data_IF_581980288592
#
_entry.id   IF_581980288592
#
_cell.length_a   1.000
_cell.length_b   1.000
_cell.length_c   1.000
_cell.angle_alpha   90.00
_cell.angle_beta   90.00
_cell.angle_gamma   90.00
#
_symmetry.space_group_name_H-M   'P 1'
#
loop_
_entity.id
_entity.type
_entity.pdbx_description
1 polymer ?
#
# COMPACT_ATOMS: atom_id res chain seq x y z
N UNK A 1 7.47 -33.64 51.82
CA UNK A 1 6.82 -33.02 50.19
C UNK A 1 7.57 -32.30 49.21
N UNK A 2 8.19 -32.22 48.30
CA UNK A 2 8.36 -32.01 46.98
C UNK A 2 7.71 -30.81 46.61
N UNK A 3 8.34 -29.55 46.72
CA UNK A 3 8.19 -28.94 45.76
C UNK A 3 9.43 -28.21 44.73
N UNK A 4 8.90 -29.00 43.39
CA UNK A 4 9.46 -28.63 41.72
C UNK A 4 8.81 -27.68 41.48
N UNK A 5 10.18 -26.39 41.03
CA UNK A 5 9.07 -25.15 40.79
C UNK A 5 9.44 -25.51 39.57
N UNK A 6 8.42 -25.84 38.20
CA UNK A 6 8.33 -26.11 37.06
C UNK A 6 9.05 -24.45 36.65
N UNK A 7 10.16 -24.39 36.04
CA UNK A 7 10.62 -23.36 35.35
C UNK A 7 10.08 -24.13 33.70
N UNK A 8 9.05 -23.24 33.12
CA UNK A 8 8.43 -23.09 31.66
C UNK A 8 9.63 -22.76 31.05
N UNK A 9 10.97 -23.25 30.72
CA UNK A 9 11.59 -22.69 29.41
C UNK A 9 10.42 -22.25 28.22
N UNK A 10 10.31 -21.45 27.35
CA UNK A 10 9.63 -21.17 26.50
C UNK A 10 11.42 -21.52 25.27
N UNK A 11 11.04 -22.62 24.83
CA UNK A 11 12.09 -23.09 23.64
C UNK A 11 12.23 -21.94 22.76
N UNK A 12 13.32 -21.59 22.54
CA UNK A 12 13.39 -20.07 21.28
C UNK A 12 14.01 -21.02 20.20
N UNK A 13 13.23 -21.51 19.71
CA UNK A 13 13.89 -22.96 18.45
C UNK A 13 13.29 -22.05 17.08
N UNK A 14 14.36 -20.73 17.07
CA UNK A 14 14.57 -20.24 15.25
C UNK A 14 15.71 -20.21 15.46
N UNK A 15 16.50 -21.56 15.23
CA UNK A 15 17.93 -20.98 14.54
C UNK A 15 17.95 -21.16 13.22
N UNK A 16 17.02 -20.72 12.43
CA UNK A 16 17.75 -20.86 11.45
C UNK A 16 17.25 -18.93 10.66
N UNK A 17 18.36 -19.14 9.44
CA UNK A 17 18.67 -18.00 8.55
C UNK A 17 17.52 -16.99 8.79
N UNK A 18 16.75 -15.48 9.65
CA UNK A 18 15.46 -15.02 8.76
C UNK A 18 16.15 -13.76 8.29
N UNK A 19 14.57 -13.26 7.03
CA UNK A 19 14.74 -12.06 6.54
C UNK A 19 13.68 -11.21 7.23
N UNK A 20 14.20 -9.99 7.51
CA UNK A 20 13.12 -9.22 7.80
C UNK A 20 12.44 -8.28 6.80
N UNK A 21 11.13 -8.71 6.33
CA UNK A 21 10.45 -7.12 5.26
C UNK A 21 9.86 -6.12 6.10
N UNK A 22 9.70 -5.02 5.53
CA UNK A 22 9.27 -4.21 5.44
C UNK A 22 8.23 -3.58 4.89
N UNK A 23 6.80 -3.80 5.13
CA UNK A 23 6.22 -3.40 3.97
C UNK A 23 5.67 -2.17 4.32
N UNK A 24 5.95 -1.10 3.60
CA UNK A 24 5.76 0.56 3.42
C UNK A 24 3.98 0.72 3.31
N UNK A 25 3.05 0.60 4.72
CA UNK A 25 1.97 0.94 3.75
C UNK A 25 1.78 2.64 4.33
N UNK A 26 1.87 3.04 2.77
CA UNK A 26 1.87 4.85 2.97
C UNK A 26 1.52 5.48 2.43
N UNK A 27 0.93 6.69 2.33
CA UNK A 27 -0.13 7.70 1.15
C UNK A 27 1.40 8.49 0.74
N UNK A 28 1.26 8.20 -0.82
CA UNK A 28 2.53 9.01 -1.95
C UNK A 28 1.39 10.24 -2.31
N UNK A 29 2.06 11.64 -2.51
CA UNK A 29 1.19 12.36 -3.24
C UNK A 29 1.64 12.72 -4.54
N UNK A 30 0.39 12.43 -5.11
CA UNK A 30 0.56 12.53 -7.01
C UNK A 30 1.02 13.62 -7.39
N UNK A 31 2.36 13.90 -7.95
CA UNK A 31 3.37 14.21 -8.96
C UNK A 31 4.52 14.89 -8.02
N UNK A 32 4.16 15.00 -6.73
CA UNK A 32 5.24 15.18 -5.69
C UNK A 32 6.34 14.58 -5.36
N UNK A 33 7.09 14.01 -6.48
CA UNK A 33 7.88 13.05 -6.62
C UNK A 33 9.45 13.88 -5.19
N UNK A 34 9.88 14.55 -5.00
CA UNK A 34 10.72 15.18 -3.99
C UNK A 34 10.20 14.65 -2.67
N UNK A 35 9.05 15.42 -2.23
CA UNK A 35 8.17 14.67 -0.82
C UNK A 35 8.00 13.37 -0.76
N UNK A 36 8.27 12.56 -1.71
CA UNK A 36 8.14 11.33 -2.08
C UNK A 36 9.52 10.29 -1.93
N UNK A 37 10.15 10.50 -2.38
CA UNK A 37 11.59 10.03 -2.38
C UNK A 37 12.32 10.17 -1.11
N UNK A 38 12.20 11.60 -0.57
CA UNK A 38 12.42 11.86 1.09
C UNK A 38 11.82 11.12 1.99
N UNK A 39 10.95 10.75 2.20
CA UNK A 39 9.69 10.07 2.50
C UNK A 39 9.73 8.76 2.67
N UNK A 40 10.59 8.36 1.27
CA UNK A 40 10.93 6.77 0.71
C UNK A 40 12.17 6.86 1.83
N UNK A 41 13.22 7.54 1.74
CA UNK A 41 14.11 7.66 2.29
C UNK A 41 14.39 7.39 3.87
N UNK A 42 13.35 8.15 4.59
CA UNK A 42 13.05 8.20 6.10
C UNK A 42 12.78 7.21 6.44
N UNK A 43 11.25 6.44 5.33
CA UNK A 43 10.70 5.20 6.44
C UNK A 43 12.17 4.18 5.47
N UNK A 44 13.18 3.83 4.49
CA UNK A 44 14.26 3.08 4.62
C UNK A 44 14.94 3.25 5.61
N UNK A 45 15.43 4.43 5.73
CA UNK A 45 16.57 4.36 6.99
C UNK A 45 15.86 3.81 8.40
N UNK A 46 14.10 3.83 8.75
CA UNK A 46 13.40 3.24 9.60
C UNK A 46 13.86 2.05 9.73
N UNK A 47 13.55 1.60 8.92
CA UNK A 47 13.12 0.34 8.48
C UNK A 47 14.50 -0.63 8.59
N UNK A 48 15.60 -0.25 8.18
CA UNK A 48 16.92 -0.27 8.45
C UNK A 48 17.68 -0.38 9.59
N UNK A 49 17.14 0.50 10.34
CA UNK A 49 17.68 0.79 11.96
C UNK A 49 17.00 -0.19 12.96
N UNK A 50 15.31 -0.50 12.35
CA UNK A 50 14.51 -1.68 13.00
C UNK A 50 15.13 -3.28 12.01
N UNK A 51 16.31 -3.66 11.64
CA UNK A 51 16.49 -4.50 11.10
C UNK A 51 16.07 -4.78 9.95
N UNK A 52 15.04 -4.77 9.04
CA UNK A 52 14.73 -5.09 8.01
C UNK A 52 15.78 -5.01 6.93
N UNK A 53 15.82 -6.32 6.39
CA UNK A 53 16.72 -6.37 5.01
C UNK A 53 16.45 -5.98 4.01
N UNK A 54 14.39 -6.01 3.66
CA UNK A 54 13.93 -5.23 2.45
C UNK A 54 12.98 -4.48 2.86
N UNK A 55 12.93 -3.21 2.17
CA UNK A 55 11.65 -2.55 2.50
C UNK A 55 11.02 -2.99 0.78
N UNK A 56 9.72 -2.28 0.85
CA UNK A 56 8.91 -2.77 0.07
C UNK A 56 7.59 -1.59 -0.03
N UNK A 57 8.03 -0.79 -1.19
CA UNK A 57 6.99 0.62 -1.09
C UNK A 57 5.41 -0.13 -2.58
N UNK A 58 4.94 0.97 -2.24
CA UNK A 58 3.26 0.86 -2.86
C UNK A 58 3.39 1.10 -4.60
N UNK A 59 2.82 0.35 -5.68
CA UNK A 59 2.51 0.84 -6.81
C UNK A 59 2.84 2.38 -6.88
N UNK A 60 3.87 2.31 -8.45
CA UNK A 60 3.56 3.65 -8.71
C UNK A 60 4.08 5.14 -7.38
N UNK A 61 4.57 4.49 -6.02
CA UNK A 61 4.48 5.30 -5.10
C UNK A 61 5.59 6.24 -4.97
N UNK A 62 7.03 6.11 -6.34
CA UNK A 62 7.41 7.41 -6.79
C UNK A 62 6.53 8.87 -7.11
N UNK A 63 5.45 8.48 -8.05
CA UNK A 63 4.87 9.64 -8.23
C UNK A 63 3.81 9.40 -7.92
N UNK A 64 3.05 8.86 -7.13
CA UNK A 64 2.19 8.53 -6.48
C UNK A 64 0.77 7.87 -7.52
N UNK A 65 -0.02 7.73 -7.03
CA UNK A 65 -1.07 7.27 -7.62
C UNK A 65 -2.61 7.57 -7.44
N UNK A 66 -3.30 7.47 -8.70
CA UNK A 66 -3.05 7.26 -10.22
C UNK A 66 -2.85 9.21 -10.53
N UNK A 67 -1.56 8.97 -11.46
CA UNK A 67 -0.82 10.08 -11.83
C UNK A 67 -1.63 10.68 -13.26
N UNK A 68 -2.56 9.70 -13.84
CA UNK A 68 -3.06 10.14 -15.16
C UNK A 68 -2.06 11.02 -15.91
N UNK A 69 -2.88 12.30 -16.81
CA UNK A 69 -1.60 12.40 -18.15
C UNK A 69 -0.27 13.41 -17.51
N UNK A 70 0.21 13.39 -16.33
CA UNK A 70 1.74 14.00 -15.94
C UNK A 70 2.21 12.69 -15.82
N UNK A 71 1.89 11.77 -16.88
CA UNK A 71 2.88 10.26 -17.32
C UNK A 71 2.87 10.95 -18.27
N UNK A 72 2.52 11.94 -19.13
CA UNK A 72 2.54 11.94 -20.69
C UNK A 72 3.74 13.44 -20.89
N UNK A 73 4.08 13.99 -19.27
CA UNK A 73 5.11 14.99 -19.44
C UNK A 73 6.57 14.58 -19.58
N UNK A 74 6.84 15.20 -20.49
CA UNK A 74 7.99 15.32 -21.01
C UNK A 74 9.40 15.09 -20.45
N UNK A 75 9.23 16.01 -19.13
CA UNK A 75 10.33 15.93 -18.08
C UNK A 75 9.89 14.83 -17.36
N UNK A 76 9.21 13.97 -16.94
CA UNK A 76 8.80 12.93 -16.44
C UNK A 76 10.16 12.55 -16.23
N UNK A 77 10.84 11.42 -17.10
CA UNK A 77 11.83 10.91 -17.19
C UNK A 77 12.98 11.14 -16.31
N UNK A 78 13.29 12.36 -16.53
CA UNK A 78 14.89 13.43 -15.60
C UNK A 78 14.39 13.52 -14.31
N UNK A 79 13.39 13.45 -13.97
CA UNK A 79 12.50 13.81 -12.78
C UNK A 79 12.89 12.39 -11.59
N UNK A 80 12.61 11.23 -12.97
CA UNK A 80 12.16 10.32 -11.54
C UNK A 80 13.84 9.78 -11.61
N UNK A 81 14.46 9.80 -13.12
CA UNK A 81 16.38 9.61 -12.33
C UNK A 81 16.75 10.39 -11.43
N UNK A 82 16.81 11.39 -11.40
CA UNK A 82 16.91 11.95 -10.30
C UNK A 82 16.63 11.97 -9.08
N UNK A 83 15.72 11.79 -8.88
CA UNK A 83 14.59 11.10 -7.70
C UNK A 83 15.56 9.99 -7.40
N UNK A 84 15.76 8.41 -8.16
CA UNK A 84 15.91 7.21 -7.98
C UNK A 84 17.78 7.61 -7.82
N UNK A 85 18.35 8.34 -8.43
CA UNK A 85 20.24 8.62 -8.09
C UNK A 85 20.02 9.69 -7.06
N UNK A 86 18.91 9.77 -5.98
CA UNK A 86 18.68 10.91 -5.03
C UNK A 86 19.03 9.58 -3.84
N UNK A 87 19.19 8.39 -3.86
CA UNK A 87 19.03 7.54 -2.99
C UNK A 87 20.19 6.57 -2.98
N UNK A 88 21.32 6.85 -3.68
CA UNK A 88 22.62 5.94 -3.55
C UNK A 88 23.09 6.15 -2.74
N UNK A 89 22.94 6.95 -1.48
CA UNK A 89 23.64 6.60 -0.52
C UNK A 89 22.90 5.79 0.96
N UNK A 90 21.82 4.90 0.31
CA UNK A 90 21.29 4.12 0.93
C UNK A 90 21.57 2.77 0.94
N UNK A 91 21.92 2.36 1.99
CA UNK A 91 23.19 0.85 1.96
C UNK A 91 22.36 0.24 3.19
N UNK A 92 22.34 -1.14 3.44
CA UNK A 92 22.59 -2.02 4.39
C UNK A 92 21.36 -2.49 4.00
N UNK A 93 20.17 -2.05 2.95
CA UNK A 93 18.90 -2.63 3.13
C UNK A 93 18.40 -2.45 1.78
N UNK A 94 17.71 -3.93 1.25
CA UNK A 94 17.13 -3.45 -0.05
C UNK A 94 15.94 -2.72 -0.69
N UNK A 95 15.91 -2.04 -1.35
CA UNK A 95 14.60 -1.58 -1.19
C UNK A 95 13.52 -2.03 -3.07
N UNK A 96 12.83 -2.17 -2.42
CA UNK A 96 11.66 -2.30 -3.65
C UNK A 96 10.70 -1.25 -4.03
N UNK A 97 10.88 -0.24 -4.92
CA UNK A 97 10.08 0.85 -5.49
C UNK A 97 9.25 0.99 -6.71
N UNK A 98 8.21 1.30 -6.07
CA UNK A 98 6.91 1.63 -7.59
C UNK A 98 7.40 2.82 -8.20
N UNK A 99 7.69 2.57 -9.56
CA UNK A 99 7.81 4.15 -10.08
C UNK A 99 7.72 4.02 -12.05
N UNK A 100 7.36 5.06 -12.39
CA UNK A 100 7.06 4.84 -13.95
C UNK A 100 8.44 4.84 -14.71
N UNK A 101 8.60 3.80 -15.68
CA UNK A 101 10.09 3.90 -16.21
C UNK A 101 9.97 4.13 -17.30
N UNK A 102 10.52 5.50 -17.95
CA UNK A 102 10.32 5.96 -19.43
C UNK A 102 11.81 5.63 -20.00
N UNK A 103 11.43 4.80 -21.26
CA UNK A 103 12.37 4.44 -21.93
C UNK A 103 12.79 5.00 -23.44
N UNK A 104 13.42 3.98 -24.76
CA UNK A 104 13.17 4.46 -25.58
C UNK A 104 11.77 3.86 -26.70
N UNK A 105 11.57 2.58 -25.56
CA UNK A 105 10.32 1.73 -26.14
C UNK A 105 8.88 2.23 -25.90
N UNK A 106 9.26 3.46 -24.40
CA UNK A 106 7.77 3.88 -24.04
C UNK A 106 7.39 4.18 -22.64
N UNK A 107 6.76 3.99 -21.56
CA UNK A 107 6.54 4.23 -20.66
C UNK A 107 5.80 3.28 -19.91
N UNK A 108 6.32 2.95 -19.02
CA UNK A 108 6.20 1.54 -17.96
C UNK A 108 5.51 1.63 -16.58
N UNK A 109 4.66 0.98 -16.27
CA UNK A 109 4.23 0.74 -14.98
C UNK A 109 5.49 -0.45 -13.72
N UNK A 110 6.19 0.09 -13.40
CA UNK A 110 7.65 -0.61 -12.63
C UNK A 110 7.80 -0.20 -11.48
N UNK A 111 8.52 -1.63 -11.04
CA UNK A 111 9.03 -1.43 -9.94
C UNK A 111 10.55 -1.93 -10.21
N UNK A 112 11.31 -1.30 -9.77
CA UNK A 112 12.67 -0.83 -8.94
C UNK A 112 13.04 -1.81 -8.01
N UNK A 113 14.33 -2.27 -7.98
CA UNK A 113 14.87 -3.02 -7.00
C UNK A 113 16.12 -2.26 -6.64
N UNK A 114 16.37 -1.55 -5.99
CA UNK A 114 17.72 -0.78 -5.36
C UNK A 114 18.59 -1.75 -4.08
N UNK A 115 19.79 -1.30 -4.36
CA UNK A 115 20.34 -2.13 -3.36
C UNK A 115 22.40 -1.48 -3.26
N UNK A 116 22.23 -1.17 -2.10
CA UNK A 116 23.82 -0.28 -1.76
C UNK A 116 23.81 0.89 -2.96
N UNK A 117 22.44 1.67 -2.96
CA UNK A 117 22.57 2.95 -3.81
C UNK A 117 22.56 2.51 -5.43
N UNK A 118 22.11 1.60 -5.43
CA UNK A 118 22.38 1.27 -7.37
C UNK A 118 20.61 0.19 -7.44
N UNK A 119 20.56 0.59 -8.93
CA UNK A 119 19.31 -0.31 -9.32
C UNK A 119 20.08 -1.70 -9.73
N UNK A 120 19.63 -2.58 -9.26
CA UNK A 120 19.90 -4.01 -9.79
C UNK A 120 19.26 -4.95 -10.50
N UNK A 121 17.82 -3.95 -10.58
CA UNK A 121 17.09 -4.80 -11.77
C UNK A 121 15.56 -3.92 -11.34
N UNK A 122 14.61 -4.53 -12.82
CA UNK A 122 13.22 -3.62 -12.63
C UNK A 122 12.32 -4.65 -13.05
N UNK A 123 10.92 -4.61 -12.81
CA UNK A 123 9.99 -5.48 -13.52
C UNK A 123 9.08 -4.22 -14.31
N UNK A 124 8.48 -4.73 -15.08
CA UNK A 124 7.20 -3.85 -15.81
C UNK A 124 5.88 -4.52 -15.73
N UNK A 125 4.92 -3.93 -15.17
CA UNK A 125 3.63 -4.89 -14.73
C UNK A 125 3.09 -5.05 -16.17
N UNK A 126 2.78 -6.30 -16.30
CA UNK A 126 2.10 -7.46 -17.57
C UNK A 126 1.07 -7.21 -18.01
N UNK A 127 0.27 -6.96 -17.67
CA UNK A 127 -1.38 -6.83 -17.09
C UNK A 127 -1.93 -5.49 -16.55
N UNK A 128 -2.27 -4.62 -17.63
CA UNK A 128 -2.79 -3.21 -17.49
C UNK A 128 -4.10 -3.47 -17.67
N UNK A 129 -4.90 -2.89 -16.02
CA UNK A 129 -6.33 -2.22 -16.38
C UNK A 129 -6.84 -1.37 -17.42
N UNK A 130 -7.69 -1.46 -17.78
CA UNK A 130 -8.25 -0.31 -18.91
C UNK A 130 -10.09 -0.73 -18.48
N UNK A 131 -10.46 -0.61 -17.50
CA UNK A 131 -11.95 -1.45 -17.41
C UNK A 131 -12.19 -0.30 -16.01
N UNK A 132 -13.17 0.27 -15.28
CA UNK A 132 -13.78 0.79 -13.78
C UNK A 132 -13.43 2.21 -14.06
N UNK A 133 -11.98 2.29 -12.85
CA UNK A 133 -11.16 3.34 -12.86
C UNK A 133 -10.14 3.80 -13.48
N UNK A 134 -9.62 2.44 -14.16
CA UNK A 134 -8.22 2.43 -14.45
C UNK A 134 -8.44 2.39 -15.72
N UNK A 135 -7.12 3.40 -16.30
CA UNK A 135 -7.19 3.55 -18.23
C UNK A 135 -5.69 3.39 -18.14
N UNK A 136 -5.18 2.42 -17.54
CA UNK A 136 -3.44 2.53 -18.01
C UNK A 136 -2.90 2.07 -19.07
N UNK A 137 -3.71 1.85 -19.95
CA UNK A 137 -2.93 1.48 -21.64
C UNK A 137 -3.81 2.52 -22.41
N UNK A 138 -3.55 3.97 -21.98
CA UNK A 138 -3.76 4.98 -22.40
C UNK A 138 -2.34 5.79 -21.95
N UNK A 139 -1.57 5.13 -20.99
CA UNK A 139 -0.15 5.73 -20.21
C UNK A 139 1.02 4.46 -20.82
N UNK A 140 0.73 3.61 -20.08
CA UNK A 140 1.66 2.60 -20.26
C UNK A 140 1.58 1.71 -21.43
N UNK A 141 2.75 0.77 -21.74
CA UNK A 141 3.01 -0.30 -22.34
C UNK A 141 3.15 -1.24 -21.79
N UNK A 142 2.89 -2.55 -21.62
CA UNK A 142 2.05 -3.75 -20.93
C UNK A 142 4.53 -4.36 -21.44
N UNK A 143 4.48 -4.57 -20.00
CA UNK A 143 5.74 -5.49 -19.60
C UNK A 143 5.61 -6.62 -19.96
N UNK A 144 7.07 -7.02 -20.51
CA UNK A 144 7.18 -8.18 -21.31
C UNK A 144 8.57 -8.93 -20.31
N UNK A 145 9.00 -8.58 -19.67
CA UNK A 145 10.33 -9.18 -18.56
C UNK A 145 10.13 -9.79 -17.14
N UNK A 146 10.54 -10.77 -17.06
CA UNK A 146 10.05 -11.39 -15.46
C UNK A 146 11.13 -11.11 -14.74
N UNK A 147 11.00 -10.85 -13.28
CA UNK A 147 12.31 -10.62 -12.38
C UNK A 147 12.47 -11.48 -11.45
N UNK A 148 13.39 -12.47 -10.89
CA UNK A 148 13.69 -13.08 -9.90
C UNK A 148 14.87 -12.73 -9.54
N UNK A 149 15.80 -11.90 -8.43
CA UNK A 149 16.62 -11.65 -7.99
C UNK A 149 16.25 -12.65 -6.34
N UNK A 150 17.95 -13.21 -6.25
CA UNK A 150 18.40 -14.06 -5.17
C UNK A 150 19.21 -13.14 -4.48
N UNK A 151 18.08 -12.89 -2.88
CA UNK A 151 18.87 -12.55 -2.11
C UNK A 151 18.83 -12.97 -0.68
N UNK A 152 20.22 -13.20 0.41
CA UNK A 152 20.41 -14.04 0.81
C UNK A 152 20.09 -15.68 0.96
N UNK A 153 20.00 -16.00 0.20
CA UNK A 153 19.02 -17.13 0.01
C UNK A 153 18.17 -17.66 -0.47
N UNK A 154 17.45 -16.87 -0.62
CA UNK A 154 16.04 -16.98 -1.33
C UNK A 154 15.96 -16.27 -2.68
N UNK A 155 14.65 -16.65 -3.39
CA UNK A 155 14.83 -16.78 -4.87
C UNK A 155 13.42 -15.44 -4.59
N UNK A 156 12.96 -14.17 -4.82
CA UNK A 156 11.98 -13.35 -4.62
C UNK A 156 11.50 -12.95 -5.93
N UNK A 157 10.64 -13.39 -6.64
CA UNK A 157 9.42 -12.65 -7.77
C UNK A 157 9.35 -11.67 -7.55
N UNK A 158 8.55 -10.54 -8.70
CA UNK A 158 8.48 -9.41 -8.35
C UNK A 158 6.57 -9.75 -9.51
N UNK A 159 5.79 -8.98 -9.00
CA UNK A 159 4.26 -8.40 -9.27
C UNK A 159 3.99 -6.91 -9.57
N UNK A 160 3.17 -6.40 -10.06
CA UNK A 160 2.41 -5.46 -9.71
C UNK A 160 0.51 -5.69 -10.06
N UNK A 161 0.27 -5.11 -8.80
CA UNK A 161 -1.11 -5.48 -8.95
C UNK A 161 -1.71 -6.16 -9.82
N UNK A 162 -2.89 -6.06 -11.11
CA UNK A 162 -3.34 -6.91 -11.74
C UNK A 162 -2.86 -7.99 -11.76
N UNK A 163 -1.35 -8.12 -11.98
CA UNK A 163 -0.65 -9.65 -12.32
C UNK A 163 -1.16 -10.14 -11.59
N UNK A 164 -1.56 -10.06 -10.20
CA UNK A 164 -1.62 -11.11 -9.47
C UNK A 164 -3.22 -11.56 -9.33
N UNK A 165 -4.01 -10.69 -10.16
CA UNK A 165 -5.63 -11.40 -10.79
C UNK A 165 -5.58 -11.97 -11.85
N UNK A 166 -4.31 -12.53 -12.36
CA UNK A 166 -3.97 -13.23 -13.66
C UNK A 166 -3.58 -14.56 -13.31
N UNK A 167 -3.76 -16.12 -13.74
CA UNK A 167 -3.18 -17.07 -12.99
C UNK A 167 -1.64 -17.15 -13.34
N UNK A 168 -1.04 -16.81 -14.57
CA UNK A 168 -0.18 -16.62 -15.22
C UNK A 168 0.95 -16.31 -15.18
N UNK A 169 1.01 -15.11 -14.16
CA UNK A 169 2.20 -14.30 -13.99
C UNK A 169 2.73 -15.02 -12.58
N UNK A 170 2.62 -15.35 -11.40
CA UNK A 170 2.52 -16.23 -10.19
C UNK A 170 3.51 -17.22 -10.90
N UNK A 171 2.29 -18.31 -11.63
CA UNK A 171 3.06 -19.38 -11.57
C UNK A 171 4.44 -19.62 -12.66
N UNK A 172 4.63 -18.68 -13.82
CA UNK A 172 5.38 -18.31 -14.42
C UNK A 172 6.89 -17.77 -13.23
N UNK A 173 6.83 -17.10 -12.33
CA UNK A 173 7.48 -17.17 -11.84
C UNK A 173 7.85 -18.54 -10.43
N UNK A 174 6.71 -19.60 -10.08
CA UNK A 174 7.02 -20.25 -9.41
C UNK A 174 7.51 -21.45 -10.71
N UNK A 175 7.44 -21.75 -11.27
CA UNK A 175 7.79 -22.49 -12.99
C UNK A 175 9.64 -22.20 -12.97
N UNK A 176 10.17 -20.98 -12.62
CA UNK A 176 11.16 -20.36 -12.97
C UNK A 176 11.95 -21.06 -11.46
N UNK A 177 11.69 -21.05 -10.49
CA UNK A 177 12.06 -21.33 -9.23
C UNK A 177 11.57 -20.49 -8.24
N UNK A 178 10.82 -19.12 -7.88
CA UNK A 178 10.47 -18.38 -6.94
C UNK A 178 10.31 -19.29 -5.72
N UNK A 179 11.05 -18.95 -4.36
CA UNK A 179 10.81 -19.10 -3.04
C UNK A 179 9.68 -18.33 -2.62
N UNK A 180 9.32 -17.17 -2.86
CA UNK A 180 8.59 -15.85 -2.47
C UNK A 180 8.26 -15.04 -3.50
N UNK A 181 7.13 -14.20 -3.30
CA UNK A 181 6.55 -13.47 -4.39
C UNK A 181 5.89 -12.15 -3.84
N UNK A 182 6.59 -10.69 -3.89
CA UNK A 182 6.60 -9.65 -3.53
C UNK A 182 5.24 -8.57 -4.84
N UNK A 183 4.74 -8.59 -4.62
CA UNK A 183 3.85 -7.86 -5.36
C UNK A 183 3.31 -6.44 -4.58
N UNK A 184 3.60 -5.40 -5.30
CA UNK A 184 3.36 -3.74 -4.98
C UNK A 184 2.02 -3.13 -5.74
N UNK A 185 0.89 -2.38 -4.91
CA UNK A 185 -0.32 -1.91 -5.34
C UNK A 185 -0.73 -0.64 -4.91
N UNK A 186 -1.37 -0.36 -6.00
CA UNK A 186 -2.31 0.89 -5.96
C UNK A 186 -3.52 0.59 -5.48
N UNK A 187 -4.21 -0.64 -5.29
CA UNK A 187 -5.61 -1.19 -5.04
C UNK A 187 -6.63 -0.16 -4.49
N UNK A 188 -7.45 0.35 -5.32
CA UNK A 188 -7.93 1.58 -4.40
C UNK A 188 -9.84 0.71 -3.42
N UNK A 189 -9.94 1.33 -2.74
CA UNK A 189 -11.03 0.99 -1.70
C UNK A 189 -12.24 0.53 -2.31
N UNK A 190 -13.45 -0.25 -2.74
CA UNK A 190 -14.30 -0.33 -2.79
C UNK A 190 -14.95 -1.26 -1.49
N UNK A 191 -16.31 -1.16 -0.93
CA UNK A 191 -16.74 -1.96 0.19
C UNK A 191 -16.56 -3.53 0.24
N UNK A 192 -16.40 -3.77 1.07
CA UNK A 192 -15.94 -5.33 1.02
C UNK A 192 -14.37 -6.09 -0.37
N UNK A 193 -14.11 -5.05 -0.49
CA UNK A 193 -12.80 -5.57 -1.41
C UNK A 193 -11.75 -6.16 -0.45
N UNK A 194 -11.45 -6.27 0.75
CA UNK A 194 -10.38 -6.41 1.04
C UNK A 194 -10.46 -8.22 1.62
N UNK A 195 -12.19 -8.63 1.57
CA UNK A 195 -12.25 -9.90 1.69
C UNK A 195 -12.04 -10.56 0.57
N UNK A 196 -12.09 -9.51 -0.71
CA UNK A 196 -11.88 -10.04 -2.28
C UNK A 196 -10.20 -10.38 -1.98
N UNK A 197 -9.36 -9.58 -1.41
CA UNK A 197 -8.16 -9.58 -1.63
C UNK A 197 -7.62 -10.40 -1.27
N UNK A 198 -7.98 -10.68 0.67
CA UNK A 198 -7.94 -12.19 1.23
C UNK A 198 -7.88 -13.25 0.59
N UNK A 199 -9.16 -13.82 -0.29
CA UNK A 199 -9.28 -14.76 -1.04
C UNK A 199 -8.89 -15.17 -1.97
N UNK A 200 -7.88 -13.86 -2.76
CA UNK A 200 -7.22 -13.93 -4.03
C UNK A 200 -5.98 -13.91 -3.56
N UNK A 201 -5.29 -13.70 -2.33
CA UNK A 201 -3.81 -13.78 -2.04
C UNK A 201 -3.82 -15.55 -1.42
N UNK A 202 -5.02 -15.65 -0.81
CA UNK A 202 -5.20 -17.52 -0.44
C UNK A 202 -4.88 -18.36 -1.54
N UNK A 203 -5.61 -18.01 -2.64
CA UNK A 203 -5.96 -18.97 -3.38
C UNK A 203 -4.66 -18.80 -4.46
N UNK A 204 -4.31 -17.68 -4.78
CA UNK A 204 -2.59 -17.61 -5.22
C UNK A 204 -1.59 -18.38 -4.79
N UNK A 205 -1.80 -18.19 -3.25
CA UNK A 205 -0.60 -18.53 -2.92
C UNK A 205 -0.64 -20.31 -2.68
N UNK A 206 -1.63 -20.67 -2.35
CA UNK A 206 -1.79 -22.35 -2.17
C UNK A 206 -1.68 -22.72 -3.71
N UNK A 207 -2.27 -22.29 -4.32
CA UNK A 207 -2.04 -23.14 -5.95
C UNK A 207 -0.84 -22.90 -6.48
N UNK A 208 0.42 -22.00 -5.95
CA UNK A 208 1.54 -21.87 -6.64
C UNK A 208 2.21 -22.73 -5.21
N UNK A 209 2.03 -22.63 -4.56
CA UNK A 209 2.81 -23.20 -2.99
C UNK A 209 3.81 -22.30 -2.81
N UNK A 210 3.55 -20.81 -2.70
CA UNK A 210 4.09 -19.83 -2.67
C UNK A 210 3.50 -18.58 -1.49
N UNK A 211 4.23 -18.27 -0.45
CA UNK A 211 4.22 -17.10 -0.07
C UNK A 211 4.26 -16.13 -0.37
N UNK A 212 3.11 -14.51 -0.45
CA UNK A 212 3.01 -13.69 -1.09
C UNK A 212 2.95 -12.50 0.04
N UNK A 213 4.17 -11.17 -0.13
CA UNK A 213 3.68 -10.15 0.68
C UNK A 213 3.40 -9.06 -0.54
N UNK A 214 2.10 -8.49 0.07
CA UNK A 214 1.41 -7.68 -0.53
C UNK A 214 1.60 -6.35 0.17
N UNK A 215 1.81 -5.42 -0.80
CA UNK A 215 1.73 -4.04 0.14
C UNK A 215 1.17 -3.38 -0.97
N UNK A 216 -0.12 -2.29 -0.17
CA UNK A 216 -1.24 -1.10 -0.77
C UNK A 216 -0.67 0.27 -0.12
N UNK A 217 -0.94 0.98 -1.23
CA UNK A 217 -1.18 2.52 -0.71
C UNK A 217 -2.04 2.45 0.10
N UNK A 218 -2.08 3.73 1.06
CA UNK A 218 -2.93 4.27 1.74
C UNK A 218 -3.18 5.70 1.53
N UNK A 219 -4.18 5.64 2.08
CA UNK A 219 -4.70 7.25 1.67
C UNK A 219 -6.01 7.70 0.51
N UNK A 220 -6.34 8.78 0.51
CA UNK A 220 -7.09 9.84 -0.74
C UNK A 220 -6.62 10.22 -1.45
N UNK A 221 -6.88 10.15 -2.83
CA UNK A 221 -6.42 11.05 -4.02
C UNK A 221 -8.05 11.10 -4.83
N UNK A 222 -8.20 12.37 -5.05
CA UNK A 222 -9.47 12.75 -6.03
C UNK A 222 -10.43 12.17 -5.13
N UNK A 223 -11.30 11.40 -6.42
CA UNK A 223 -12.33 10.70 -5.92
C UNK A 223 -12.22 9.01 -5.61
N UNK A 224 -10.61 8.60 -5.72
CA UNK A 224 -10.34 7.49 -5.25
C UNK A 224 -9.85 7.45 -3.71
N UNK A 225 -10.24 6.56 -2.66
CA UNK A 225 -9.63 6.31 -1.32
C UNK A 225 -8.45 4.97 -1.87
N UNK A 226 -7.28 5.05 -0.81
CA UNK A 226 -7.11 3.69 -1.06
C UNK A 226 -6.77 2.98 0.48
N UNK A 227 -7.52 1.95 0.84
CA UNK A 227 -7.74 1.30 2.22
C UNK A 227 -6.06 0.58 3.01
N UNK A 228 -5.56 0.69 1.92
CA UNK A 228 -4.03 0.13 2.41
C UNK A 228 -4.51 -1.56 2.64
N UNK A 229 -4.61 -1.96 4.13
CA UNK A 229 -4.33 -3.37 4.36
C UNK A 229 -3.13 -4.31 3.50
N UNK A 230 -2.41 -3.95 3.51
CA UNK A 230 -0.93 -4.58 3.49
C UNK A 230 -1.15 -6.33 4.09
N UNK A 231 -0.66 -7.16 3.78
CA UNK A 231 -0.12 -8.17 4.11
C UNK A 231 0.52 -9.09 3.96
N UNK A 232 1.31 -10.54 4.61
CA UNK A 232 2.50 -11.41 4.21
C UNK A 232 1.43 -12.62 4.63
N UNK A 233 1.17 -13.30 3.39
CA UNK A 233 0.52 -14.58 3.45
C UNK A 233 1.20 -15.91 3.29
N UNK A 234 1.21 -16.59 3.91
CA UNK A 234 2.03 -18.40 3.94
C UNK A 234 2.06 -18.91 2.43
N UNK A 235 2.49 -19.72 1.99
CA UNK A 235 2.39 -20.83 0.90
C UNK A 235 1.44 -21.57 0.95
N UNK A 236 0.28 -21.99 2.27
CA UNK A 236 -0.65 -22.32 2.18
C UNK A 236 -1.51 -21.82 2.66
N UNK A 237 -2.17 -20.22 1.88
CA UNK A 237 -3.12 -19.32 1.75
C UNK A 237 -3.69 -18.79 3.33
N UNK A 238 -3.13 -18.87 4.31
CA UNK A 238 -3.26 -18.41 5.81
C UNK A 238 -2.39 -17.04 5.98
N UNK A 239 -3.19 -16.10 6.55
CA UNK A 239 -2.53 -14.77 6.64
C UNK A 239 -1.74 -14.74 7.90
N UNK A 240 -0.29 -14.54 7.43
CA UNK A 240 0.60 -14.27 8.51
C UNK A 240 0.53 -12.91 9.34
N UNK A 241 0.43 -11.89 8.42
CA UNK A 241 0.47 -10.75 9.35
C UNK A 241 -0.69 -9.68 7.91
N UNK A 242 -1.04 -9.03 8.64
CA UNK A 242 -2.16 -7.88 8.17
C UNK A 242 -1.69 -6.33 8.69
N UNK A 243 -1.82 -5.41 7.91
CA UNK A 243 -1.61 -4.20 8.52
C UNK A 243 -3.17 -3.39 8.29
N UNK A 244 -3.01 -2.57 9.71
CA UNK A 244 -4.69 -1.31 9.84
C UNK A 244 -4.79 -1.20 8.79
N UNK A 245 -6.43 -0.81 8.41
CA UNK A 245 -6.89 -0.31 7.21
C UNK A 245 -7.23 1.54 7.36
N UNK A 246 -7.05 1.81 6.35
CA UNK A 246 -7.14 3.47 6.18
C UNK A 246 -6.03 4.35 7.49
N UNK A 247 -5.04 3.30 7.53
CA UNK A 247 -3.85 4.07 8.52
C UNK A 247 -2.71 3.96 7.67
N UNK A 248 -1.52 4.64 7.60
CA UNK A 248 -0.21 4.47 7.89
C UNK A 248 0.42 3.50 8.42
N UNK A 249 1.12 2.85 8.14
CA UNK A 249 1.76 2.02 9.35
C UNK A 249 3.25 1.20 7.85
N UNK A 250 3.97 1.01 8.63
CA UNK A 250 5.07 0.38 8.52
C UNK A 250 5.30 -1.19 8.88
N UNK A 251 5.03 -2.22 8.34
CA UNK A 251 5.01 -3.56 8.64
C UNK A 251 5.72 -4.49 8.90
N UNK A 252 5.71 -5.25 9.85
CA UNK A 252 7.36 -6.21 9.38
C UNK A 252 6.93 -7.63 9.80
N UNK A 253 7.45 -8.29 8.89
CA UNK A 253 7.21 -9.61 8.73
C UNK A 253 8.75 -10.27 8.75
N UNK A 254 8.48 -11.09 9.65
CA UNK A 254 10.09 -11.91 9.41
C UNK A 254 9.99 -13.41 8.70
N UNK A 255 10.75 -14.13 7.41
CA UNK A 255 10.71 -14.63 6.57
C UNK A 255 11.66 -15.98 7.39
N UNK A 256 11.36 -16.86 7.84
CA UNK A 256 12.39 -17.92 8.07
C UNK A 256 12.96 -18.51 6.90
N UNK A 257 13.75 -18.79 6.12
CA UNK A 257 14.87 -18.89 5.16
C UNK A 257 14.65 -21.08 4.27
N UNK A 258 14.74 -21.65 5.76
CA UNK A 258 14.41 -22.80 5.73
C UNK A 258 13.47 -23.34 5.76
N UNK A 259 12.39 -22.86 6.57
CA UNK A 259 11.21 -23.80 6.59
C UNK A 259 10.34 -22.68 5.60
N UNK A 260 10.37 -21.80 5.06
CA UNK A 260 9.92 -21.01 3.72
C UNK A 260 8.75 -20.27 4.45
N UNK A 261 8.38 -19.96 5.85
CA UNK A 261 7.20 -19.43 6.34
C UNK A 261 7.48 -17.99 7.06
N UNK A 262 6.74 -17.28 6.98
CA UNK A 262 6.94 -16.10 8.10
C UNK A 262 6.19 -16.57 9.34
N UNK A 263 7.33 -15.76 10.49
CA UNK A 263 6.14 -15.44 11.64
C UNK A 263 5.40 -14.74 11.32
N UNK A 264 4.20 -15.47 12.76
CA UNK A 264 2.74 -14.78 12.31
C UNK A 264 2.57 -13.75 13.65
N UNK A 265 1.69 -12.95 13.25
CA UNK A 265 1.36 -11.42 14.41
C UNK A 265 0.21 -12.32 15.37
N UNK A 266 0.61 -11.97 16.33
CA UNK A 266 0.11 -12.36 18.06
C UNK A 266 -1.46 -11.68 17.83
N UNK A 267 -1.16 -10.71 17.00
CA UNK A 267 -3.38 -10.46 16.98
C UNK A 267 -3.58 -8.90 15.83
N UNK A 268 -4.25 -10.21 15.31
CA UNK A 268 -4.91 -9.05 13.77
C UNK A 268 -5.56 -7.73 14.08
N UNK A 269 -5.32 -7.09 13.01
CA UNK A 269 -6.06 -5.55 13.03
C UNK A 269 -7.60 -5.59 13.18
N UNK A 270 -8.36 -5.02 13.56
CA UNK A 270 -9.75 -4.62 13.70
C UNK A 270 -10.35 -4.82 12.68
N UNK A 271 -11.56 -6.17 13.01
CA UNK A 271 -12.27 -5.62 11.77
C UNK A 271 -12.92 -4.93 12.00
N UNK A 272 -13.50 -3.97 10.56
CA UNK A 272 -14.52 -3.14 10.64
C UNK A 272 -15.58 -3.61 9.97
N UNK A 273 -16.77 -2.94 10.65
CA UNK A 273 -17.98 -3.62 9.38
C UNK A 273 -18.27 -2.89 8.14
N UNK A 274 -19.11 -3.24 7.29
CA UNK A 274 -19.45 -2.31 6.20
C UNK A 274 -19.69 -0.70 5.98
N UNK A 275 -20.08 -0.64 6.98
CA UNK A 275 -20.57 0.74 7.50
C UNK A 275 -19.37 1.54 8.14
N UNK A 276 -18.60 0.59 9.06
CA UNK A 276 -16.99 1.54 9.59
C UNK A 276 -16.39 1.57 8.53
N UNK A 277 -15.91 0.52 7.81
CA UNK A 277 -15.06 0.56 6.40
C UNK A 277 -15.60 2.04 5.47
N UNK A 278 -17.00 2.05 5.22
CA UNK A 278 -17.56 2.75 4.46
C UNK A 278 -17.34 4.37 4.71
N UNK A 279 -17.43 4.12 6.25
CA UNK A 279 -17.21 5.84 7.07
C UNK A 279 -16.00 5.84 7.15
N UNK A 280 -14.93 5.04 7.16
CA UNK A 280 -13.75 5.42 7.31
C UNK A 280 -13.09 6.15 6.11
N UNK A 281 -13.51 5.43 4.97
CA UNK A 281 -13.15 5.67 3.70
C UNK A 281 -13.21 7.10 3.39
N UNK A 282 -14.90 7.36 3.93
CA UNK A 282 -15.37 8.92 3.79
C UNK A 282 -14.43 10.13 4.49
N UNK A 283 -14.10 9.75 5.41
CA UNK A 283 -13.17 10.32 6.54
C UNK A 283 -11.83 10.52 5.71
N UNK A 284 -11.34 9.24 5.36
CA UNK A 284 -10.04 9.83 5.18
C UNK A 284 -9.84 10.00 3.40
N UNK A 285 -10.96 10.32 2.93
CA UNK A 285 -10.82 10.37 1.14
C UNK A 285 -11.38 12.32 1.85
N UNK A 286 -12.34 12.82 2.57
CA UNK A 286 -12.06 14.28 2.87
C UNK A 286 -11.09 14.71 3.46
N UNK A 287 -10.48 14.46 4.40
CA UNK A 287 -9.34 14.55 5.29
C UNK A 287 -8.25 14.91 4.58
N UNK A 288 -7.85 13.85 3.56
CA UNK A 288 -6.71 14.14 2.32
C UNK A 288 -7.13 15.50 1.27
N UNK A 289 -8.46 15.01 1.10
CA UNK A 289 -8.39 16.04 -0.37
C UNK A 289 -8.49 17.63 0.39
N UNK A 290 -8.50 18.05 1.55
CA UNK A 290 -8.73 18.90 2.09
C UNK A 290 -6.93 19.51 2.62
N UNK A 291 -6.07 18.59 2.92
CA UNK A 291 -4.84 18.94 3.40
C UNK A 291 -4.13 18.96 2.24
N UNK A 292 -4.14 18.32 1.63
CA UNK A 292 -3.15 17.95 0.27
C UNK A 292 -2.80 18.85 -0.70
N UNK A 293 -4.39 19.62 -0.83
CA UNK A 293 -4.82 20.92 -1.48
C UNK A 293 -4.51 22.19 -0.64
N UNK A 294 -3.27 21.91 0.86
CA UNK A 294 -3.59 22.83 1.26
C UNK A 294 -4.49 24.21 2.21
N UNK A 295 -5.84 23.39 1.91
CA UNK A 295 -6.91 24.07 2.97
C UNK A 295 -7.05 24.20 4.51
N UNK A 296 -7.52 25.32 4.82
CA UNK A 296 -6.94 25.33 6.44
C UNK A 296 -8.59 24.70 7.37
N UNK A 297 -9.35 24.36 6.28
CA UNK A 297 -11.13 23.81 7.12
C UNK A 297 -11.94 24.03 5.75
N UNK A 298 -13.08 23.29 6.12
CA UNK A 298 -14.25 23.51 5.37
C UNK A 298 -15.46 24.84 6.00
N UNK A 299 -16.28 24.53 4.87
CA UNK A 299 -18.12 24.97 5.17
C UNK A 299 -18.79 23.85 4.83
N UNK A 300 -19.70 24.02 6.07
CA UNK A 300 -20.42 22.78 5.35
C UNK A 300 -22.06 23.81 5.63
N UNK A 301 -22.90 23.36 4.66
CA UNK A 301 -24.63 24.34 4.42
C UNK A 301 -25.22 22.54 5.49
N UNK A 302 -25.46 23.49 6.55
CA UNK A 302 -26.40 22.31 7.23
C UNK A 302 -28.19 22.65 7.23
N UNK A 303 -29.07 21.70 7.33
CA UNK A 303 -30.18 22.22 6.41
C UNK A 303 -31.08 21.51 7.24
N UNK A 304 -30.51 20.76 8.58
CA UNK A 304 -31.62 19.94 9.79
C UNK A 304 -31.96 18.44 9.29
N UNK A 305 -30.98 18.31 8.00
CA UNK A 305 -31.40 16.82 7.78
C UNK A 305 -30.22 16.07 7.67
N UNK A 306 -30.69 15.14 7.06
CA UNK A 306 -29.61 13.78 8.07
C UNK A 306 -28.40 13.39 6.81
N UNK A 307 -28.44 14.29 5.78
CA UNK A 307 -27.02 13.69 4.99
C UNK A 307 -26.05 15.23 5.16
N UNK A 308 -26.79 16.65 5.64
CA UNK A 308 -26.02 17.69 5.95
C UNK A 308 -25.50 16.95 7.43
N UNK A 309 -25.63 16.15 8.13
CA UNK A 309 -25.69 15.96 9.61
C UNK A 309 -24.23 15.20 9.40
N UNK A 310 -24.76 14.12 8.75
CA UNK A 310 -23.69 12.96 8.50
C UNK A 310 -22.34 13.67 7.84
N UNK A 311 -22.96 14.70 6.76
CA UNK A 311 -21.42 15.21 6.30
C UNK A 311 -20.64 16.19 7.37
N UNK A 312 -21.25 16.79 8.37
CA UNK A 312 -20.78 18.00 9.13
C UNK A 312 -19.86 16.92 10.32
N UNK A 313 -20.57 15.15 10.61
CA UNK A 313 -19.96 14.41 11.12
C UNK A 313 -18.45 13.86 10.79
N UNK A 314 -18.98 13.82 9.41
CA UNK A 314 -17.35 13.24 8.57
C UNK A 314 -16.45 14.27 8.51
N UNK A 315 -16.97 15.78 8.21
CA UNK A 315 -15.91 16.79 8.53
C UNK A 315 -15.15 16.63 9.67
N UNK A 316 -16.01 16.35 11.00
CA UNK A 316 -15.14 16.56 12.30
C UNK A 316 -14.53 15.98 12.69
N UNK A 317 -14.64 14.29 12.14
CA UNK A 317 -13.60 13.66 12.61
C UNK A 317 -12.57 13.47 11.53
N UNK A 318 -12.79 14.00 10.01
CA UNK A 318 -11.50 14.16 9.14
C UNK A 318 -10.54 15.23 9.73
N UNK A 319 -11.19 16.27 10.60
CA UNK A 319 -10.45 17.79 10.53
C UNK A 319 -10.26 18.22 12.05
N UNK A 320 -11.05 17.58 12.42
CA UNK A 320 -11.04 18.69 14.03
C UNK A 320 -12.01 19.45 13.81
N UNK A 321 -13.15 20.00 14.96
CA UNK A 321 -14.05 20.58 14.59
C UNK A 321 -13.59 22.34 15.02
N UNK A 322 -12.07 23.12 15.23
CA UNK A 322 -12.18 23.81 15.04
C UNK A 322 -11.93 23.85 13.64
N UNK A 323 -12.00 23.45 12.43
CA UNK A 323 -11.48 24.13 11.14
C UNK A 323 -12.77 23.33 10.18
N UNK A 324 -13.82 23.07 11.11
CA UNK A 324 -15.41 23.03 10.64
C UNK A 324 -16.25 24.24 10.83
N UNK A 325 -17.01 24.56 9.67
CA UNK A 325 -17.53 25.59 10.08
C UNK A 325 -19.10 25.40 9.20
N UNK A 326 -20.15 25.29 10.69
CA UNK A 326 -21.31 25.09 9.66
C UNK A 326 -22.25 26.13 9.75
N UNK A 327 -23.22 26.37 9.14
CA UNK A 327 -23.98 27.71 8.46
C UNK A 327 -25.30 26.61 7.82
N UNK A 328 -26.36 27.54 8.41
CA UNK A 328 -27.92 27.32 8.45
C UNK A 328 -28.39 28.50 7.40
N UNK A 329 -28.69 28.32 6.24
CA UNK A 329 -29.18 29.18 5.19
C UNK A 329 -30.79 29.28 5.38
N UNK A 330 -31.62 29.73 6.38
CA UNK A 330 -33.03 29.37 6.20
C UNK A 330 -33.80 30.29 5.12
N UNK A 331 -35.07 29.78 4.79
CA UNK A 331 -35.80 30.58 3.61
C UNK A 331 -36.88 30.36 4.63
N UNK A 332 -37.80 31.51 3.66
CA UNK A 332 -39.75 31.36 4.14
C UNK A 332 -40.35 30.53 4.74
N UNK A 333 -39.61 29.01 4.07
CA UNK A 333 -40.28 27.85 4.56
C UNK A 333 -39.65 26.86 5.45
N UNK A 334 -38.77 27.46 6.16
CA UNK A 334 -37.81 26.52 6.89
C UNK A 334 -38.83 25.89 8.02
N UNK A 335 -39.02 24.83 8.66
CA UNK A 335 -39.39 24.92 9.63
C UNK A 335 -38.84 24.81 11.21
N UNK A 336 -39.28 24.81 11.68
CA UNK A 336 -39.06 25.31 13.40
C UNK A 336 -37.89 24.33 13.73
N UNK A 337 -38.47 22.88 13.49
CA UNK A 337 -37.87 21.52 14.21
C UNK A 337 -35.87 21.82 13.42
N UNK A 338 -36.21 22.19 11.86
CA UNK A 338 -35.02 22.48 10.98
C UNK A 338 -34.04 22.89 11.97
N UNK A 339 -34.70 24.06 12.70
CA UNK A 339 -33.56 25.20 13.62
C UNK A 339 -33.22 25.02 14.56
N UNK A 340 -34.00 23.80 15.50
CA UNK A 340 -33.60 22.94 16.33
C UNK A 340 -32.97 21.82 16.21
N UNK A 341 -32.98 21.16 15.56
CA UNK A 341 -31.92 19.94 15.41
C UNK A 341 -30.25 19.89 14.71
N UNK A 342 -29.76 21.26 15.10
CA UNK A 342 -28.76 21.83 14.81
C UNK A 342 -27.45 21.92 16.17
#
# INVERSE_FOLDING_TARGET
MSNEKNSNHISNNATGKSLKFALAQSHFMVGDIQTNIEKMRSLAIEARDNGANIIIFPELALLGYPPEDLLLRPSLSDRVKAALSSLNDINDIVMIIGYPHVDYHGTFNSAAIIQNGQQKGFYHKQYLPNYGVFDERRYFDKGRNQVLFDYQGITIGLLICEDLWQDEPIKALKDQGADLVVTINASPFEAGKQHTRQALLSKRATDNNLPIVYVNAVGGQDDLVFDGGSMAVQANGKVAHEAPRFLEHLLYANFNVESGQFDTQTKAPLQLSAESETYQALVVGLRDYVNHSGFEGVIVGLSGGIDSALTLCIAVDALGSDKVYAVMMPYEYTSQISLEEI
#
